data_IF_364138619680
#
_entry.id   IF_364138619680
#
_cell.length_a   1.000
_cell.length_b   1.000
_cell.length_c   1.000
_cell.angle_alpha   90.00
_cell.angle_beta   90.00
_cell.angle_gamma   90.00
#
_symmetry.space_group_name_H-M   'P 1'
#
loop_
_entity.id
_entity.type
_entity.pdbx_description
1 polymer ?
#
# COMPACT_ATOMS: atom_id res chain seq x y z
N UNK A 1 -3.43 17.75 -21.57
CA UNK A 1 -2.87 17.63 -20.43
C UNK A 1 -2.18 16.41 -20.19
N UNK A 2 -0.72 15.92 -20.19
CA UNK A 2 0.01 15.10 -20.51
C UNK A 2 -0.27 13.76 -19.23
N UNK A 3 -0.59 12.73 -19.63
CA UNK A 3 -0.92 11.73 -19.08
C UNK A 3 0.32 11.08 -18.34
N UNK A 4 1.28 11.62 -18.33
CA UNK A 4 2.77 11.56 -17.46
C UNK A 4 2.64 12.46 -16.46
N UNK A 5 2.20 13.52 -16.15
CA UNK A 5 2.20 14.29 -15.01
C UNK A 5 1.11 13.40 -14.22
N UNK A 6 0.02 13.26 -14.38
CA UNK A 6 -1.00 13.03 -13.60
C UNK A 6 -0.50 11.36 -13.18
N UNK A 7 -0.20 10.44 -13.90
CA UNK A 7 0.67 9.36 -13.33
C UNK A 7 1.74 9.91 -12.38
N UNK A 8 2.98 10.51 -12.79
CA UNK A 8 3.84 10.79 -11.47
C UNK A 8 3.32 11.38 -9.99
N UNK A 9 1.94 12.25 -9.42
CA UNK A 9 1.27 12.70 -9.13
C UNK A 9 0.43 11.72 -8.33
N UNK A 10 -0.15 10.39 -8.91
CA UNK A 10 -0.95 9.39 -8.70
C UNK A 10 -0.29 8.86 -7.95
N UNK A 11 1.29 8.35 -8.28
CA UNK A 11 2.25 7.40 -7.79
C UNK A 11 2.55 8.06 -5.99
N UNK A 12 2.63 9.51 -6.07
CA UNK A 12 2.64 9.68 -4.72
C UNK A 12 1.63 9.65 -3.63
N UNK A 13 0.46 9.46 -4.67
CA UNK A 13 -0.67 9.42 -3.42
C UNK A 13 -1.12 8.04 -2.94
N UNK A 14 -0.91 7.38 -3.84
CA UNK A 14 -1.10 5.83 -3.90
C UNK A 14 0.59 5.50 -2.68
N UNK A 15 1.09 6.15 -2.79
CA UNK A 15 2.43 5.71 -1.95
C UNK A 15 1.94 6.42 -0.23
N UNK A 16 1.49 7.92 -0.12
CA UNK A 16 1.17 8.14 0.79
C UNK A 16 0.24 7.16 1.75
N UNK A 17 -1.01 6.69 0.86
CA UNK A 17 -2.10 5.73 1.27
C UNK A 17 -1.54 4.40 1.87
N UNK A 18 -0.24 3.88 0.90
CA UNK A 18 0.65 2.58 1.63
C UNK A 18 1.53 2.99 2.94
N UNK A 19 1.99 4.39 3.01
CA UNK A 19 3.17 4.37 3.75
C UNK A 19 1.99 4.74 5.20
N UNK A 20 0.89 4.97 5.42
CA UNK A 20 -0.08 5.01 6.23
C UNK A 20 -0.60 3.89 6.38
N UNK A 21 -0.98 3.18 5.40
CA UNK A 21 -0.98 1.83 6.01
C UNK A 21 0.14 0.52 6.57
N UNK A 22 1.25 1.03 6.16
CA UNK A 22 2.67 0.28 6.81
C UNK A 22 2.73 0.25 7.86
N UNK A 23 2.67 1.45 8.31
CA UNK A 23 2.83 1.75 9.75
C UNK A 23 2.34 0.98 10.68
N UNK A 24 1.41 0.21 11.03
CA UNK A 24 0.77 -0.31 11.92
C UNK A 24 0.19 -2.01 11.23
N UNK A 25 1.06 -2.48 11.29
CA UNK A 25 1.13 -3.75 10.76
C UNK A 25 1.81 -4.76 11.90
N UNK A 26 1.10 -5.97 12.33
CA UNK A 26 2.03 -7.07 13.38
C UNK A 26 2.86 -7.64 12.69
N UNK A 27 4.17 -7.95 13.89
CA UNK A 27 4.92 -8.72 13.54
C UNK A 27 5.30 -9.54 14.64
N UNK A 28 6.31 -10.45 14.32
CA UNK A 28 7.06 -11.81 15.29
C UNK A 28 8.25 -11.17 15.77
N UNK A 29 8.35 -10.99 16.77
CA UNK A 29 9.98 -10.45 17.18
C UNK A 29 11.13 -11.75 17.52
N UNK A 30 12.08 -11.67 17.31
CA UNK A 30 13.34 -12.58 17.51
C UNK A 30 13.51 -12.84 19.04
N UNK A 31 13.12 -14.36 19.36
CA UNK A 31 12.45 -14.54 20.83
C UNK A 31 11.46 -15.35 20.82
N UNK A 32 10.46 -14.82 20.30
CA UNK A 32 8.66 -15.31 20.23
C UNK A 32 9.03 -16.66 19.70
N UNK A 33 8.27 -17.51 19.95
CA UNK A 33 7.98 -19.19 19.96
C UNK A 33 6.57 -19.17 19.43
N UNK A 34 6.29 -19.72 18.47
CA UNK A 34 4.73 -20.32 17.45
C UNK A 34 4.58 -21.43 17.49
N UNK A 35 3.48 -21.81 17.96
CA UNK A 35 3.10 -23.24 17.27
C UNK A 35 2.31 -23.30 16.01
N UNK A 36 3.01 -24.42 15.22
CA UNK A 36 2.83 -24.52 13.26
C UNK A 36 1.99 -25.88 13.61
N UNK A 37 0.76 -25.63 12.43
CA UNK A 37 -0.20 -26.56 12.40
C UNK A 37 0.29 -27.51 11.72
N UNK A 38 0.95 -27.11 10.30
CA UNK A 38 0.96 -27.45 9.05
C UNK A 38 2.25 -26.62 8.11
N UNK A 39 2.71 -27.07 7.47
CA UNK A 39 3.67 -25.69 5.85
C UNK A 39 3.00 -26.50 4.86
N UNK A 40 2.91 -25.46 3.89
CA UNK A 40 2.23 -26.22 2.18
C UNK A 40 3.97 -25.85 1.52
N UNK A 41 3.88 -26.49 0.39
CA UNK A 41 4.81 -26.71 -0.56
C UNK A 41 5.75 -25.55 -0.18
N UNK A 42 5.21 -24.33 -0.73
CA UNK A 42 5.82 -22.66 -0.85
C UNK A 42 6.23 -22.13 0.54
N UNK A 43 6.58 -22.96 1.72
CA UNK A 43 6.52 -22.77 2.93
C UNK A 43 5.84 -21.52 3.87
N UNK A 44 4.67 -21.94 3.25
CA UNK A 44 3.31 -21.02 4.05
C UNK A 44 3.48 -21.75 5.30
N UNK A 45 3.11 -21.64 6.70
CA UNK A 45 2.83 -22.60 7.86
C UNK A 45 1.66 -21.88 8.60
N UNK A 46 0.71 -22.44 8.80
CA UNK A 46 -0.66 -22.30 10.01
C UNK A 46 0.09 -21.97 11.07
N UNK A 47 -0.37 -20.98 11.69
CA UNK A 47 -0.31 -21.10 13.43
C UNK A 47 -1.65 -21.74 13.90
N UNK A 48 -0.79 -22.47 14.65
CA UNK A 48 -2.07 -23.29 15.34
C UNK A 48 -2.73 -22.54 16.39
N UNK A 49 -4.16 -23.44 16.58
CA UNK A 49 -5.42 -22.18 16.84
C UNK A 49 -5.96 -20.69 16.16
N UNK A 50 -5.12 -20.20 15.16
CA UNK A 50 -6.03 -19.40 14.36
C UNK A 50 -5.73 -19.40 12.67
N UNK A 51 -6.41 -18.57 12.36
CA UNK A 51 -6.93 -18.39 11.02
C UNK A 51 -5.24 -17.81 9.99
N UNK A 52 -4.38 -17.60 10.65
CA UNK A 52 -3.47 -16.93 10.61
C UNK A 52 -2.04 -17.61 9.96
N UNK A 53 -1.21 -17.44 9.08
CA UNK A 53 -0.09 -17.89 8.44
C UNK A 53 0.90 -17.09 8.10
N UNK A 54 2.58 -17.79 8.05
CA UNK A 54 3.89 -17.23 8.55
C UNK A 54 4.73 -17.62 7.26
N UNK A 55 5.52 -17.03 6.92
CA UNK A 55 6.71 -17.93 5.74
C UNK A 55 7.63 -18.45 6.89
N UNK A 56 7.44 -20.01 6.97
CA UNK A 56 8.05 -20.82 7.56
C UNK A 56 9.90 -21.05 7.24
N UNK A 57 10.39 -20.46 6.07
CA UNK A 57 11.14 -20.28 5.88
C UNK A 57 12.11 -19.25 6.62
N UNK A 58 11.51 -18.61 7.50
CA UNK A 58 12.23 -17.86 8.10
C UNK A 58 12.17 -18.12 9.75
N UNK A 59 11.63 -19.52 9.86
CA UNK A 59 11.47 -20.06 11.32
C UNK A 59 12.93 -21.13 11.31
N UNK A 60 12.86 -21.95 12.05
CA UNK A 60 13.22 -23.15 12.81
C UNK A 60 12.97 -23.23 14.22
N UNK A 61 12.60 -25.11 13.82
CA UNK A 61 12.17 -25.82 14.74
C UNK A 61 12.97 -25.90 15.93
N UNK A 62 12.89 -26.22 17.14
CA UNK A 62 13.08 -25.99 18.37
C UNK A 62 11.97 -26.67 19.40
N UNK A 63 12.34 -27.43 20.01
CA UNK A 63 11.65 -28.23 20.94
C UNK A 63 9.97 -28.21 20.59
N UNK A 64 9.82 -28.71 19.69
CA UNK A 64 8.28 -28.96 18.96
C UNK A 64 7.89 -27.23 18.89
N UNK A 65 8.65 -26.06 18.96
CA UNK A 65 8.08 -25.12 18.39
C UNK A 65 9.07 -24.80 17.67
N UNK A 66 8.23 -23.18 16.45
CA UNK A 66 9.04 -22.87 15.53
C UNK A 66 9.35 -21.02 16.44
N UNK A 67 10.42 -21.03 16.46
CA UNK A 67 11.44 -19.65 16.78
C UNK A 67 12.12 -18.62 15.49
N UNK A 68 11.86 -17.46 15.13
CA UNK A 68 12.27 -17.09 14.87
C UNK A 68 14.04 -17.29 14.45
N UNK A 69 14.39 -17.19 13.01
CA UNK A 69 16.01 -17.29 12.93
C UNK A 69 16.83 -16.34 12.74
N UNK A 70 17.94 -16.50 13.87
CA UNK A 70 18.45 -14.85 14.17
C UNK A 70 18.82 -13.92 13.18
N UNK A 71 19.17 -13.98 11.59
CA UNK A 71 18.93 -13.48 10.68
C UNK A 71 17.95 -12.62 10.72
N UNK A 72 16.60 -12.72 10.98
CA UNK A 72 15.50 -12.17 10.86
C UNK A 72 14.86 -11.33 12.22
N UNK A 73 15.18 -10.14 12.18
CA UNK A 73 14.69 -9.13 13.05
C UNK A 73 13.00 -9.63 13.37
N UNK A 74 12.53 -9.48 12.33
CA UNK A 74 10.90 -9.78 12.30
C UNK A 74 10.10 -10.37 11.17
N UNK A 75 8.94 -10.99 11.71
CA UNK A 75 8.39 -12.17 10.41
C UNK A 75 6.72 -11.04 10.87
N UNK A 76 6.25 -11.08 8.92
CA UNK A 76 5.25 -10.59 9.48
C UNK A 76 4.00 -11.81 9.41
N UNK A 77 2.71 -11.47 10.10
CA UNK A 77 1.44 -12.32 10.13
C UNK A 77 0.72 -12.43 8.50
N UNK A 78 0.21 -13.45 8.27
CA UNK A 78 -0.50 -13.21 7.01
C UNK A 78 -1.73 -13.78 6.93
N UNK A 79 -3.07 -13.60 6.34
CA UNK A 79 -4.07 -14.06 5.82
C UNK A 79 -4.67 -14.61 4.87
N UNK A 80 -4.65 -15.61 4.81
CA UNK A 80 -5.02 -16.32 3.15
C UNK A 80 -6.91 -16.06 2.84
N UNK A 81 -6.16 -15.77 1.41
CA UNK A 81 -7.48 -15.07 0.95
C UNK A 81 -7.64 -16.11 0.01
N UNK A 82 -9.02 -16.55 -0.34
CA UNK A 82 -9.45 -17.29 -1.54
C UNK A 82 -10.11 -16.83 -2.55
N UNK A 83 -10.09 -16.96 -3.87
CA UNK A 83 -11.00 -16.41 -4.88
C UNK A 83 -10.91 -17.51 -5.54
N UNK A 84 -12.37 -17.89 -6.05
CA UNK A 84 -12.10 -19.69 -6.17
C UNK A 84 -10.90 -20.39 -6.05
N UNK A 85 -10.36 -20.83 -7.34
CA UNK A 85 -9.32 -22.41 -7.09
C UNK A 85 -7.84 -21.38 -6.38
N UNK A 86 -8.13 -20.09 -7.02
CA UNK A 86 -6.74 -19.53 -6.15
C UNK A 86 -6.58 -19.18 -5.08
N UNK A 87 -5.29 -19.39 -4.26
CA UNK A 87 -5.37 -18.63 -3.10
C UNK A 87 -4.06 -17.69 -3.33
N UNK A 88 -4.27 -16.78 -2.32
CA UNK A 88 -3.27 -15.49 -1.77
C UNK A 88 -2.88 -15.27 -0.66
N UNK A 89 -1.42 -14.71 0.30
CA UNK A 89 -1.77 -14.66 1.27
C UNK A 89 -1.07 -13.48 1.57
N UNK A 90 -2.00 -12.60 2.22
CA UNK A 90 -1.77 -10.96 2.45
C UNK A 90 -1.31 -10.72 3.67
N UNK A 91 -0.56 -9.97 4.07
CA UNK A 91 0.42 -9.49 5.15
C UNK A 91 -0.71 -8.87 6.25
N UNK A 92 -1.25 -9.29 7.25
CA UNK A 92 -1.74 -9.10 8.32
C UNK A 92 -1.54 -7.31 9.19
N UNK A 93 -2.37 -6.53 8.67
CA UNK A 93 -1.68 -5.26 9.60
C UNK A 93 -2.70 -5.15 10.66
N UNK A 94 -2.09 -4.86 11.85
CA UNK A 94 -3.04 -4.85 13.02
C UNK A 94 -2.06 -4.10 14.18
N UNK A 95 -3.34 -2.99 14.76
CA UNK A 95 -2.08 -1.99 15.55
C UNK A 95 -2.62 -2.66 17.28
N UNK A 96 -1.80 -3.11 17.68
CA UNK A 96 -1.91 -3.30 19.30
C UNK A 96 -0.44 -3.10 20.03
N UNK A 97 -0.33 -2.02 20.99
CA UNK A 97 0.73 -2.17 21.53
C UNK A 97 -0.33 -2.29 23.08
N UNK A 98 -0.12 -3.26 23.79
CA UNK A 98 -0.90 -2.79 25.20
C UNK A 98 0.41 -3.90 25.97
N UNK A 99 1.27 -3.35 26.23
CA UNK A 99 2.63 -3.93 27.64
C UNK A 99 1.63 -4.08 28.56
N UNK A 100 1.20 -5.21 29.44
CA UNK A 100 0.90 -5.76 30.42
C UNK A 100 1.87 -7.14 30.90
N UNK A 101 3.32 -6.69 31.18
CA UNK A 101 4.28 -7.54 32.19
C UNK A 101 3.81 -8.33 33.49
N UNK A 102 3.53 -9.15 34.21
CA UNK A 102 3.96 -9.51 34.99
C UNK A 102 3.97 -11.79 34.84
N UNK A 103 5.49 -11.67 35.53
CA UNK A 103 5.75 -12.86 36.11
C UNK A 103 5.43 -14.56 35.67
N UNK A 104 6.69 -15.24 35.98
CA UNK A 104 7.72 -16.36 36.14
C UNK A 104 7.10 -17.61 36.26
N UNK A 105 7.47 -18.48 35.95
CA UNK A 105 8.79 -18.87 35.58
C UNK A 105 9.07 -20.32 35.42
N UNK A 106 10.33 -21.06 35.02
CA UNK A 106 10.93 -21.97 35.25
C UNK A 106 12.16 -22.23 34.13
N UNK A 107 13.05 -22.62 34.59
CA UNK A 107 14.35 -23.30 34.19
C UNK A 107 13.48 -24.79 34.48
N UNK A 108 14.85 -25.80 34.12
CA UNK A 108 16.10 -26.41 33.40
C UNK A 108 15.80 -26.97 31.93
N UNK A 109 17.24 -27.25 31.19
CA UNK A 109 18.48 -27.62 32.09
C UNK A 109 19.43 -27.54 30.57
N UNK A 110 20.94 -28.24 30.53
CA UNK A 110 21.63 -28.01 30.27
C UNK A 110 21.66 -29.80 29.33
N UNK A 111 22.14 -29.78 28.41
CA UNK A 111 22.83 -30.78 27.66
C UNK A 111 23.46 -30.29 26.30
N UNK A 112 24.49 -30.64 25.93
CA UNK A 112 25.46 -30.77 24.92
C UNK A 112 25.02 -32.35 23.97
N UNK A 113 25.97 -32.24 22.67
CA UNK A 113 25.84 -33.50 22.18
C UNK A 113 26.19 -32.64 20.40
N UNK A 114 27.20 -33.26 19.86
CA UNK A 114 28.62 -33.09 18.81
C UNK A 114 27.66 -33.32 17.15
N UNK A 115 28.62 -32.96 16.48
CA UNK A 115 28.59 -33.64 14.90
C UNK A 115 27.79 -34.68 14.90
N UNK A 116 26.81 -34.92 13.43
CA UNK A 116 27.80 -35.53 12.13
C UNK A 116 26.27 -35.83 11.29
N UNK A 117 26.31 -35.33 9.85
CA UNK A 117 26.19 -35.94 8.77
C UNK A 117 26.49 -35.24 7.28
N UNK A 118 27.22 -36.32 6.76
CA UNK A 118 27.83 -35.86 5.31
C UNK A 118 26.83 -35.19 4.41
N UNK A 119 27.45 -34.59 3.40
CA UNK A 119 26.19 -33.82 2.11
C UNK A 119 26.62 -35.24 0.88
N UNK A 120 25.11 -35.14 0.30
CA UNK A 120 25.54 -35.58 -0.88
C UNK A 120 25.14 -34.49 -1.65
N UNK A 121 25.55 -34.17 -3.16
CA UNK A 121 25.63 -33.31 -3.83
C UNK A 121 24.44 -33.52 -5.36
N UNK A 122 23.38 -32.75 -5.20
CA UNK A 122 22.72 -32.90 -6.48
C UNK A 122 23.70 -32.60 -7.79
N UNK A 123 23.35 -33.28 -8.99
CA UNK A 123 24.01 -32.74 -10.48
C UNK A 123 22.61 -31.62 -10.56
N UNK A 124 23.47 -30.64 -11.32
CA UNK A 124 23.47 -29.31 -11.88
C UNK A 124 22.75 -29.76 -13.06
N UNK A 125 21.86 -29.50 -13.13
CA UNK A 125 20.40 -29.44 -14.62
C UNK A 125 19.41 -28.51 -14.37
N UNK A 126 19.75 -27.16 -14.22
CA UNK A 126 18.79 -25.93 -14.25
C UNK A 126 19.08 -24.98 -14.23
N UNK A 127 19.58 -24.48 -15.49
CA UNK A 127 20.10 -23.34 -16.15
C UNK A 127 19.71 -22.49 -17.50
N UNK A 128 18.70 -23.46 -18.07
CA UNK A 128 18.36 -23.61 -19.37
C UNK A 128 16.96 -22.55 -19.80
N UNK A 129 16.10 -22.66 -18.04
CA UNK A 129 14.81 -22.37 -18.65
C UNK A 129 14.69 -20.83 -17.58
N UNK A 130 15.54 -20.40 -17.09
CA UNK A 130 15.24 -19.50 -16.34
C UNK A 130 14.94 -17.61 -17.03
N UNK A 131 15.74 -18.00 -18.06
CA UNK A 131 15.88 -16.81 -19.02
C UNK A 131 14.63 -16.69 -19.81
N UNK A 132 13.23 -17.25 -19.26
CA UNK A 132 11.86 -16.74 -19.77
C UNK A 132 11.37 -15.72 -18.92
N UNK A 133 12.17 -15.34 -17.80
CA UNK A 133 11.84 -14.41 -16.93
C UNK A 133 12.97 -13.55 -16.96
N UNK A 134 12.02 -12.38 -16.79
CA UNK A 134 13.40 -10.80 -17.66
C UNK A 134 13.19 -10.39 -15.79
N UNK A 135 13.10 -10.69 -15.26
CA UNK A 135 12.55 -10.40 -13.56
C UNK A 135 13.56 -11.25 -12.86
N UNK A 136 14.10 -10.46 -12.02
CA UNK A 136 15.16 -11.57 -10.97
C UNK A 136 14.94 -11.45 -9.49
N UNK A 137 14.36 -12.87 -8.55
CA UNK A 137 13.73 -12.38 -6.91
C UNK A 137 14.82 -12.61 -6.34
N UNK A 138 14.29 -12.15 -4.94
CA UNK A 138 15.39 -12.09 -3.41
C UNK A 138 15.82 -13.89 -3.61
N UNK A 139 15.25 -14.95 -4.27
CA UNK A 139 15.71 -16.56 -4.12
C UNK A 139 16.48 -16.82 -4.93
N UNK A 140 16.86 -16.04 -6.30
CA UNK A 140 17.44 -16.50 -7.59
C UNK A 140 18.67 -16.46 -7.03
N UNK A 141 19.65 -17.71 -7.75
CA UNK A 141 21.33 -17.30 -7.58
C UNK A 141 21.51 -17.38 -8.77
N UNK A 142 22.61 -16.23 -9.25
CA UNK A 142 22.82 -16.00 -10.52
C UNK A 142 24.39 -16.52 -10.60
N UNK A 143 24.68 -16.83 -11.46
CA UNK A 143 26.18 -16.99 -11.63
C UNK A 143 26.82 -15.96 -12.26
N UNK A 144 28.23 -15.70 -12.14
CA UNK A 144 28.60 -14.40 -12.69
C UNK A 144 30.35 -14.64 -12.84
N UNK A 145 29.82 -14.50 -14.74
CA UNK A 145 31.80 -14.58 -15.34
C UNK A 145 32.62 -13.51 -14.24
N UNK A 146 32.30 -12.01 -14.35
CA UNK A 146 33.27 -10.77 -14.41
C UNK A 146 32.32 -9.55 -13.95
N UNK A 147 32.83 -8.51 -13.68
CA UNK A 147 32.40 -7.52 -13.16
C UNK A 147 33.11 -6.34 -13.78
N UNK A 148 32.51 -5.01 -14.11
CA UNK A 148 32.65 -4.11 -14.72
C UNK A 148 33.12 -2.65 -13.45
N UNK A 149 34.27 -1.88 -13.53
CA UNK A 149 34.55 -0.90 -12.70
C UNK A 149 33.12 -0.19 -12.17
N UNK A 150 32.37 -0.27 -12.72
CA UNK A 150 31.05 0.63 -12.65
C UNK A 150 29.61 -0.80 -11.94
N UNK A 151 30.33 -1.92 -11.09
CA UNK A 151 29.51 -3.06 -10.63
C UNK A 151 28.09 -3.59 -12.14
N UNK A 152 28.81 -3.52 -13.34
CA UNK A 152 27.80 -4.13 -14.27
C UNK A 152 28.71 -5.62 -14.34
N UNK A 153 27.62 -6.70 -14.01
CA UNK A 153 28.39 -7.55 -14.04
C UNK A 153 27.84 -8.98 -15.17
N UNK A 154 28.30 -9.40 -15.96
CA UNK A 154 28.14 -10.55 -17.00
C UNK A 154 28.08 -11.59 -16.74
N UNK A 155 26.50 -12.05 -16.52
CA UNK A 155 26.33 -13.11 -16.29
C UNK A 155 26.93 -14.47 -16.94
N UNK A 156 27.25 -15.52 -16.20
CA UNK A 156 28.28 -16.79 -17.06
C UNK A 156 27.36 -17.47 -18.04
N UNK A 157 28.09 -17.46 -19.13
CA UNK A 157 26.96 -18.43 -20.65
C UNK A 157 26.41 -17.44 -21.17
N UNK A 158 26.02 -16.42 -20.59
CA UNK A 158 25.18 -15.35 -21.29
C UNK A 158 25.46 -14.09 -21.66
N UNK A 159 24.84 -13.23 -22.62
CA UNK A 159 24.77 -11.93 -23.11
C UNK A 159 24.06 -10.55 -22.21
N UNK A 160 23.90 -11.81 -20.95
CA UNK A 160 23.05 -10.67 -19.94
C UNK A 160 23.88 -10.24 -18.80
N UNK A 161 23.46 -8.56 -18.43
CA UNK A 161 24.29 -8.38 -16.82
C UNK A 161 23.12 -7.75 -16.21
N UNK A 162 23.50 -7.92 -14.81
CA UNK A 162 22.77 -7.36 -13.33
C UNK A 162 24.00 -6.52 -13.35
N UNK A 163 23.13 -5.53 -12.09
CA UNK A 163 23.88 -4.41 -11.32
C UNK A 163 24.67 -4.87 -9.97
N UNK A 164 25.48 -5.41 -10.30
CA UNK A 164 26.01 -6.42 -8.95
C UNK A 164 26.24 -5.87 -7.30
N UNK A 165 26.12 -4.44 -7.81
CA UNK A 165 25.90 -3.75 -5.82
C UNK A 165 24.56 -4.02 -5.92
N UNK A 166 23.41 -4.42 -6.22
CA UNK A 166 21.94 -5.07 -5.74
C UNK A 166 22.04 -6.20 -4.94
N UNK A 167 23.35 -7.11 -5.22
CA UNK A 167 23.48 -8.54 -4.93
C UNK A 167 24.20 -8.47 -3.80
N UNK A 168 24.54 -9.57 -3.08
CA UNK A 168 25.32 -9.87 -2.30
C UNK A 168 25.83 -11.37 -2.52
N UNK A 169 27.44 -11.37 -2.28
CA UNK A 169 28.31 -11.96 -3.54
C UNK A 169 28.83 -13.14 -2.75
N UNK A 170 28.82 -14.57 -3.01
CA UNK A 170 29.33 -15.65 -2.16
C UNK A 170 29.97 -16.25 -3.31
N UNK A 171 31.54 -15.86 -3.87
CA UNK A 171 32.45 -16.26 -5.03
C UNK A 171 32.40 -16.07 -6.18
N UNK A 172 31.52 -16.92 -7.05
CA UNK A 172 31.05 -16.37 -8.24
C UNK A 172 29.25 -16.38 -8.31
N UNK A 173 29.20 -16.80 -7.04
CA UNK A 173 27.64 -16.42 -6.92
C UNK A 173 27.14 -15.38 -6.33
N UNK A 174 25.61 -14.64 -7.02
CA UNK A 174 25.26 -13.48 -7.26
C UNK A 174 24.04 -13.49 -6.20
N UNK A 175 23.18 -13.44 -5.42
CA UNK A 175 21.88 -13.66 -4.88
C UNK A 175 21.20 -12.31 -4.30
N UNK A 176 20.51 -11.97 -5.18
CA UNK A 176 19.67 -9.90 -4.40
C UNK A 176 19.64 -9.86 -2.48
N UNK A 177 19.85 -8.69 -2.90
CA UNK A 177 19.73 -8.53 -1.65
C UNK A 177 18.43 -8.10 -0.28
N UNK A 178 17.99 -8.56 0.15
CA UNK A 178 16.77 -8.27 0.96
C UNK A 178 16.15 -8.01 0.67
N UNK A 179 16.88 -6.07 0.82
CA UNK A 179 15.91 -4.71 0.99
C UNK A 179 15.45 -4.17 -0.80
N UNK A 180 15.52 -5.39 -1.32
CA UNK A 180 15.29 -5.56 -2.82
C UNK A 180 14.37 -6.81 -3.88
N UNK A 181 12.51 -6.08 -3.36
CA UNK A 181 11.59 -7.06 -3.80
C UNK A 181 12.38 -8.00 -5.37
N UNK A 182 12.87 -6.83 -6.30
CA UNK A 182 13.03 -7.39 -7.46
C UNK A 182 14.25 -6.57 -8.01
N UNK A 183 14.71 -7.22 -9.22
CA UNK A 183 15.61 -6.25 -10.33
C UNK A 183 15.70 -7.20 -11.83
N UNK A 184 16.25 -7.15 -12.62
CA UNK A 184 16.20 -7.09 -14.01
C UNK A 184 17.42 -7.54 -14.91
N UNK A 185 17.32 -8.49 -15.79
CA UNK A 185 18.32 -8.78 -16.89
C UNK A 185 17.96 -7.27 -17.79
N UNK A 186 19.78 -7.27 -17.79
CA UNK A 186 20.13 -5.80 -18.96
C UNK A 186 21.05 -6.46 -19.96
N UNK A 187 21.42 -5.50 -20.90
CA UNK A 187 22.19 -5.78 -22.31
C UNK A 187 23.13 -4.73 -22.35
N UNK A 188 23.82 -5.02 -22.85
CA UNK A 188 25.08 -3.79 -22.85
C UNK A 188 24.77 -3.43 -24.57
N UNK A 189 24.60 -2.12 -24.41
CA UNK A 189 24.50 -0.93 -25.37
C UNK A 189 26.11 -1.02 -26.72
N UNK A 190 26.12 -1.71 -27.73
CA UNK A 190 27.58 -0.87 -28.91
C UNK A 190 27.76 0.11 -28.41
N UNK A 191 29.24 0.22 -28.59
CA UNK A 191 30.22 2.19 -28.54
C UNK A 191 29.30 2.76 -27.30
N UNK A 192 28.53 2.22 -26.15
CA UNK A 192 28.85 3.04 -24.65
C UNK A 192 29.11 2.83 -23.89
N UNK A 193 30.32 3.61 -23.08
CA UNK A 193 30.85 3.41 -21.78
C UNK A 193 29.80 3.29 -20.55
N UNK A 194 28.73 3.57 -20.63
CA UNK A 194 27.53 3.49 -19.64
C UNK A 194 26.55 2.93 -19.74
N UNK A 195 25.87 2.59 -20.75
CA UNK A 195 24.95 2.18 -21.62
C UNK A 195 24.32 0.82 -21.49
N UNK A 196 23.99 0.17 -20.49
CA UNK A 196 22.72 -0.73 -20.14
C UNK A 196 20.93 -1.04 -20.28
N UNK A 197 20.78 -1.09 -20.84
CA UNK A 197 19.43 -1.67 -21.69
C UNK A 197 18.75 -2.52 -21.01
N UNK A 198 17.53 -1.88 -20.25
CA UNK A 198 16.81 -3.44 -19.31
C UNK A 198 15.97 -3.93 -20.54
N UNK A 199 16.18 -5.53 -20.33
CA UNK A 199 15.45 -6.71 -20.88
C UNK A 199 13.71 -6.02 -20.95
N UNK A 200 12.65 -5.60 -22.13
CA UNK A 200 11.12 -5.53 -21.62
C UNK A 200 10.64 -6.75 -22.02
N UNK A 201 9.56 -7.01 -21.50
CA UNK A 201 8.44 -8.23 -22.11
C UNK A 201 8.51 -8.28 -23.12
N UNK A 202 8.58 -9.18 -24.14
CA UNK A 202 8.25 -9.80 -25.61
C UNK A 202 6.75 -8.86 -25.76
N UNK A 203 5.79 -8.38 -25.17
CA UNK A 203 4.70 -8.00 -25.41
C UNK A 203 4.79 -6.51 -25.65
N UNK A 204 5.93 -5.90 -24.48
CA UNK A 204 5.67 -4.06 -24.15
C UNK A 204 6.93 -3.68 -25.68
N UNK A 205 8.05 -4.67 -26.42
CA UNK A 205 8.62 -4.87 -27.31
C UNK A 205 7.99 -4.04 -28.50
N UNK A 206 7.10 -5.55 -28.78
CA UNK A 206 6.46 -5.02 -29.85
C UNK A 206 5.43 -3.86 -30.16
N UNK A 207 4.89 -3.32 -29.40
CA UNK A 207 3.81 -2.06 -28.96
C UNK A 207 4.66 -1.06 -29.18
N UNK A 208 6.02 -0.85 -28.56
CA UNK A 208 6.91 0.30 -28.75
C UNK A 208 7.61 0.01 -30.29
N UNK A 209 8.51 -1.35 -30.82
CA UNK A 209 8.77 -1.22 -31.98
C UNK A 209 7.72 -0.56 -33.74
N UNK A 210 6.49 -1.38 -33.63
CA UNK A 210 5.27 -0.97 -34.27
C UNK A 210 5.19 0.89 -34.32
N UNK A 211 4.95 0.88 -33.27
CA UNK A 211 4.92 2.61 -33.28
C UNK A 211 6.26 3.37 -33.76
N UNK A 212 7.00 3.01 -33.60
CA UNK A 212 8.26 3.60 -34.13
C UNK A 212 8.27 3.36 -36.04
N UNK A 213 8.30 2.00 -36.08
CA UNK A 213 7.95 1.49 -37.68
C UNK A 213 6.80 2.40 -38.35
N UNK A 214 5.73 2.70 -37.78
CA UNK A 214 4.60 3.39 -38.68
C UNK A 214 4.76 4.93 -38.87
N UNK A 215 5.73 5.26 -37.75
CA UNK A 215 6.51 6.41 -37.78
C UNK A 215 7.65 7.05 -38.89
N UNK A 216 7.87 5.99 -39.47
CA UNK A 216 9.38 5.92 -40.02
C UNK A 216 8.65 5.67 -41.73
N UNK A 217 7.66 4.98 -42.03
CA UNK A 217 7.23 4.54 -43.45
C UNK A 217 6.41 5.63 -43.52
N UNK A 218 5.56 6.28 -42.67
CA UNK A 218 4.90 7.70 -43.14
C UNK A 218 5.25 8.54 -43.74
N UNK A 219 7.35 8.67 -43.17
CA UNK A 219 8.15 9.03 -44.21
C UNK A 219 8.75 9.11 -45.01
N UNK A 220 9.16 7.68 -45.01
CA UNK A 220 9.48 7.45 -46.73
C UNK A 220 9.30 7.89 -47.99
N UNK A 221 7.43 7.53 -48.05
CA UNK A 221 6.64 8.56 -49.49
C UNK A 221 6.60 9.68 -49.81
N UNK A 222 6.77 10.25 -48.29
CA UNK A 222 6.98 12.09 -48.61
C UNK A 222 8.81 12.37 -49.35
N UNK A 223 9.56 11.46 -49.30
CA UNK A 223 11.13 11.82 -49.40
C UNK A 223 11.56 12.14 -50.90
N UNK A 224 10.73 11.26 -51.75
CA UNK A 224 10.81 11.27 -53.27
C UNK A 224 10.77 12.35 -53.91
N UNK A 225 9.90 12.86 -53.91
CA UNK A 225 9.04 14.19 -55.03
C UNK A 225 9.86 15.37 -54.88
N UNK A 226 10.37 15.62 -53.70
CA UNK A 226 10.80 17.34 -53.29
C UNK A 226 12.51 17.63 -53.53
N UNK A 227 13.20 16.32 -53.98
CA UNK A 227 14.75 16.55 -53.36
C UNK A 227 15.28 17.82 -54.59
N UNK A 228 14.75 18.36 -55.64
CA UNK A 228 15.37 19.03 -56.61
C UNK A 228 14.99 20.14 -56.73
N UNK A 229 13.61 21.31 -55.79
CA UNK A 229 13.60 22.32 -55.77
C UNK A 229 13.55 22.85 -54.48
N UNK A 230 14.63 22.50 -53.23
CA UNK A 230 14.90 23.22 -52.20
C UNK A 230 16.80 23.76 -52.08
N UNK A 231 17.17 23.84 -53.27
CA UNK A 231 18.99 24.05 -53.19
C UNK A 231 18.85 25.50 -52.70
N UNK A 232 17.98 26.47 -53.62
CA UNK A 232 18.11 27.99 -53.37
C UNK A 232 17.31 28.96 -52.70
N UNK A 233 16.70 27.89 -51.33
CA UNK A 233 15.67 28.25 -50.54
C UNK A 233 16.23 28.49 -49.17
N UNK A 234 17.67 28.52 -48.93
CA UNK A 234 18.18 27.93 -47.68
C UNK A 234 19.29 28.66 -47.05
N UNK A 235 19.34 30.00 -47.75
CA UNK A 235 20.13 30.91 -46.61
C UNK A 235 19.43 32.31 -46.01
N UNK A 236 18.09 32.58 -46.01
CA UNK A 236 17.05 33.05 -45.59
C UNK A 236 15.94 32.50 -44.58
N UNK A 237 16.09 31.13 -43.99
CA UNK A 237 15.61 30.62 -42.95
C UNK A 237 16.15 31.40 -41.53
N UNK A 238 15.81 32.84 -40.90
CA UNK A 238 16.08 32.44 -39.56
C UNK A 238 15.61 31.75 -38.39
N UNK A 239 16.25 30.96 -37.80
CA UNK A 239 15.93 29.92 -36.83
C UNK A 239 15.29 30.66 -35.80
N UNK A 240 13.61 30.87 -36.05
CA UNK A 240 13.09 30.92 -35.26
C UNK A 240 13.17 30.17 -34.07
N UNK A 241 13.97 30.18 -32.69
CA UNK A 241 13.80 29.41 -31.64
C UNK A 241 12.72 29.46 -31.39
N UNK A 242 11.51 28.60 -31.05
CA UNK A 242 10.83 28.39 -30.49
C UNK A 242 10.31 28.51 -29.18
N UNK A 243 10.40 30.01 -28.45
CA UNK A 243 10.95 30.08 -27.24
C UNK A 243 10.22 28.89 -26.43
N UNK A 244 10.83 27.93 -25.01
CA UNK A 244 11.04 27.14 -24.94
C UNK A 244 9.24 27.36 -23.84
N UNK A 245 8.38 26.17 -24.62
CA UNK A 245 6.97 26.51 -23.85
C UNK A 245 6.98 26.41 -22.41
N UNK A 246 6.39 27.72 -21.79
CA UNK A 246 6.71 28.08 -20.11
C UNK A 246 6.36 26.88 -19.69
N UNK A 247 7.31 26.20 -19.03
CA UNK A 247 6.99 24.80 -17.34
C UNK A 247 5.88 25.12 -16.92
N UNK A 248 4.66 24.78 -16.94
CA UNK A 248 3.54 25.16 -16.35
C UNK A 248 3.87 24.43 -14.72
N UNK A 249 4.72 25.35 -13.50
CA UNK A 249 4.56 25.24 -13.01
C UNK A 249 3.41 24.50 -11.98
N UNK A 250 3.43 23.62 -11.74
CA UNK A 250 1.79 23.17 -10.87
C UNK A 250 1.81 23.63 -9.55
N UNK A 251 1.30 24.76 -9.03
CA UNK A 251 1.03 25.37 -7.92
C UNK A 251 -0.51 25.01 -7.47
N UNK A 252 -0.54 23.66 -6.21
CA UNK A 252 -1.70 23.18 -5.55
C UNK A 252 -2.09 24.44 -5.28
N UNK A 253 -3.54 24.72 -4.59
CA UNK A 253 -4.27 25.46 -3.54
C UNK A 253 -4.31 24.40 -2.60
N UNK A 254 -3.45 25.22 -1.43
CA UNK A 254 -3.76 24.60 -0.35
C UNK A 254 -5.16 25.12 1.22
N UNK A 255 -5.40 24.31 1.45
CA UNK A 255 -6.97 24.49 2.34
C UNK A 255 -7.32 24.62 3.37
N UNK A 256 -7.79 25.07 4.46
CA UNK A 256 -7.91 24.20 6.16
C UNK A 256 -10.12 24.19 5.82
N UNK A 257 -10.61 22.96 6.55
CA UNK A 257 -11.62 23.53 6.56
C UNK A 257 -12.41 22.34 8.02
N UNK A 258 -13.72 23.27 8.28
CA UNK A 258 -14.19 23.39 9.86
C UNK A 258 -15.43 23.09 9.41
N UNK A 259 -16.28 21.82 9.61
CA UNK A 259 -17.60 21.40 9.21
C UNK A 259 -17.86 21.05 10.68
N UNK A 260 -19.57 20.78 11.02
CA UNK A 260 -19.96 20.08 12.11
C UNK A 260 -21.50 19.88 11.63
N UNK A 261 -22.42 19.05 12.14
CA UNK A 261 -23.56 18.45 11.80
C UNK A 261 -23.70 17.35 12.78
N UNK A 262 -24.84 16.19 11.78
CA UNK A 262 -25.85 15.02 12.30
C UNK A 262 -24.80 13.82 12.20
N UNK A 263 -24.45 12.81 12.92
CA UNK A 263 -24.06 11.68 12.58
C UNK A 263 -25.50 10.54 13.17
N UNK A 264 -25.17 9.21 11.61
CA UNK A 264 -26.49 8.11 12.51
C UNK A 264 -25.51 6.68 12.13
N UNK A 265 -25.54 6.39 13.11
CA UNK A 265 -24.74 4.92 13.30
C UNK A 265 -25.35 3.55 13.31
N UNK A 266 -25.33 2.57 12.38
CA UNK A 266 -26.15 1.11 12.25
C UNK A 266 -25.52 0.60 13.56
N UNK A 267 -26.60 0.00 14.51
CA UNK A 267 -26.08 -0.37 15.76
C UNK A 267 -26.96 -1.64 15.62
N UNK A 268 -26.72 -2.55 16.02
CA UNK A 268 -26.42 -4.11 15.15
C UNK A 268 -26.34 -4.82 16.79
N UNK A 269 -27.23 -5.67 17.81
CA UNK A 269 -27.21 -6.32 18.82
C UNK A 269 -27.68 -7.84 19.03
N UNK A 270 -27.64 -8.70 19.62
CA UNK A 270 -27.86 -9.91 19.84
C UNK A 270 -28.54 -9.75 21.32
N UNK A 271 -28.20 -8.82 22.39
CA UNK A 271 -28.82 -8.70 23.57
C UNK A 271 -30.50 -8.13 23.82
N UNK A 272 -30.63 -8.87 24.71
CA UNK A 272 -32.10 -8.47 25.08
C UNK A 272 -32.63 -7.33 25.42
N UNK A 273 -33.63 -6.47 25.38
CA UNK A 273 -34.17 -5.33 25.25
C UNK A 273 -33.68 -5.04 27.20
N UNK A 274 -34.15 -6.15 27.87
CA UNK A 274 -34.00 -6.13 29.56
C UNK A 274 -32.73 -5.83 30.51
N UNK A 275 -31.97 -6.20 29.36
CA UNK A 275 -30.59 -6.24 29.45
C UNK A 275 -29.34 -4.88 29.54
N UNK A 276 -30.36 -4.25 28.57
CA UNK A 276 -29.96 -3.05 27.91
C UNK A 276 -30.06 -2.04 29.38
N UNK A 277 -29.32 -0.86 29.48
CA UNK A 277 -29.27 0.27 30.55
C UNK A 277 -30.25 1.50 29.92
N UNK A 278 -29.93 1.40 28.68
CA UNK A 278 -30.76 2.66 27.88
C UNK A 278 -31.19 2.10 26.51
N UNK A 279 -31.47 2.27 25.48
CA UNK A 279 -31.59 2.38 24.50
C UNK A 279 -30.34 2.66 23.76
N UNK A 280 -29.61 1.98 22.68
CA UNK A 280 -28.52 1.71 21.91
C UNK A 280 -28.78 3.35 20.78
N UNK A 281 -27.98 4.47 20.77
CA UNK A 281 -27.85 5.57 20.73
C UNK A 281 -27.55 5.39 18.78
N UNK A 282 -28.46 5.44 18.26
CA UNK A 282 -28.10 5.43 16.90
C UNK A 282 -27.93 7.03 15.96
N UNK A 283 -27.34 8.28 16.65
CA UNK A 283 -28.27 9.62 16.12
C UNK A 283 -27.37 10.10 17.32
N UNK A 284 -26.55 11.34 16.52
CA UNK A 284 -25.04 11.95 17.48
C UNK A 284 -25.06 13.08 16.71
N UNK A 285 -23.92 14.32 17.23
CA UNK A 285 -23.35 15.02 16.46
C UNK A 285 -21.94 14.97 16.40
N UNK A 286 -21.66 15.66 14.75
CA UNK A 286 -20.46 15.50 14.40
C UNK A 286 -19.75 16.78 14.20
N UNK A 287 -18.77 16.66 14.40
CA UNK A 287 -17.40 17.83 14.26
C UNK A 287 -16.25 16.96 13.30
N UNK A 288 -15.45 17.69 12.18
CA UNK A 288 -14.58 17.72 11.51
C UNK A 288 -13.98 18.17 10.93
N UNK A 289 -12.61 18.46 11.27
CA UNK A 289 -11.57 19.51 11.01
C UNK A 289 -10.38 19.00 9.54
N UNK A 290 -10.42 18.98 8.77
CA UNK A 290 -9.47 18.96 7.70
C UNK A 290 -8.42 19.73 7.21
N UNK A 291 -7.25 19.37 6.49
CA UNK A 291 -6.45 19.86 5.46
C UNK A 291 -6.28 19.41 4.57
N UNK A 292 -6.22 19.91 3.41
CA UNK A 292 -6.21 19.63 2.29
C UNK A 292 -5.29 20.46 1.17
N UNK A 293 -5.13 19.64 -0.01
CA UNK A 293 -4.96 20.46 -1.61
C UNK A 293 -5.78 20.35 -2.87
N UNK A 294 -5.65 21.29 -3.40
CA UNK A 294 -6.57 21.09 -4.46
C UNK A 294 -5.76 21.50 -5.75
N UNK A 295 -6.45 20.33 -6.91
CA UNK A 295 -5.57 20.16 -8.30
C UNK A 295 -6.34 20.31 -9.57
N UNK A 296 -6.83 21.24 -9.81
CA UNK A 296 -7.62 21.65 -10.87
C UNK A 296 -9.59 21.17 -9.96
N UNK A 297 -9.69 19.73 -10.78
CA UNK A 297 -11.13 19.38 -10.33
C UNK A 297 -10.66 18.04 -9.46
N UNK A 298 -9.81 17.81 -8.93
CA UNK A 298 -9.35 17.01 -7.50
C UNK A 298 -8.83 18.04 -6.58
N UNK A 299 -9.29 17.57 -5.48
CA UNK A 299 -8.72 17.68 -4.10
C UNK A 299 -8.56 16.32 -2.76
N UNK A 300 -7.47 15.94 -2.36
CA UNK A 300 -7.35 15.69 -1.03
C UNK A 300 -7.51 16.29 0.06
N UNK A 301 -7.71 15.42 1.20
CA UNK A 301 -7.56 16.20 2.97
C UNK A 301 -7.26 15.13 3.69
N UNK A 302 -6.69 15.65 4.73
CA UNK A 302 -6.54 14.37 5.88
C UNK A 302 -7.69 14.97 6.64
N UNK A 303 -8.44 14.69 7.43
CA UNK A 303 -9.73 14.39 8.21
C UNK A 303 -9.41 14.09 9.82
N UNK A 304 -9.47 14.68 10.80
CA UNK A 304 -9.73 14.34 11.83
C UNK A 304 -11.73 14.91 12.75
N UNK A 305 -12.07 14.09 12.29
CA UNK A 305 -13.14 13.35 12.92
C UNK A 305 -13.74 13.41 14.52
N UNK A 306 -14.93 13.85 14.76
CA UNK A 306 -15.43 13.87 16.74
C UNK A 306 -16.83 13.75 16.62
N UNK A 307 -17.26 12.42 16.68
CA UNK A 307 -18.85 11.96 16.90
C UNK A 307 -18.93 11.92 18.39
N UNK A 308 -20.04 12.84 18.84
CA UNK A 308 -20.58 12.54 19.81
C UNK A 308 -21.99 12.23 20.00
N UNK A 309 -22.26 11.16 20.96
CA UNK A 309 -23.91 10.43 20.84
C UNK A 309 -23.70 10.31 22.63
N UNK A 310 -25.16 10.13 23.25
CA UNK A 310 -25.12 10.34 24.87
C UNK A 310 -24.02 8.82 25.43
N UNK A 311 -24.04 8.28 24.86
CA UNK A 311 -23.87 7.15 25.60
C UNK A 311 -22.08 6.46 24.70
N UNK A 312 -21.94 7.13 23.49
CA UNK A 312 -20.50 6.73 23.15
C UNK A 312 -20.04 7.67 22.25
N UNK A 313 -18.25 8.17 22.17
CA UNK A 313 -17.80 8.61 21.59
C UNK A 313 -16.98 7.75 20.29
N UNK A 314 -17.20 8.61 19.04
CA UNK A 314 -16.19 7.94 18.08
C UNK A 314 -15.22 9.25 17.64
N UNK A 315 -13.45 8.74 17.85
CA UNK A 315 -12.88 9.41 16.73
C UNK A 315 -12.54 8.69 15.84
N UNK A 316 -12.54 9.71 14.63
CA UNK A 316 -11.81 9.40 13.31
C UNK A 316 -10.64 9.66 12.54
N UNK A 317 -10.10 8.92 12.21
CA UNK A 317 -8.99 9.89 11.33
C UNK A 317 -8.69 9.64 9.54
N UNK A 318 -8.95 9.97 9.00
CA UNK A 318 -8.95 9.81 7.34
C UNK A 318 -8.64 10.13 6.49
N UNK A 319 -8.37 10.13 5.28
CA UNK A 319 -7.70 10.21 4.00
C UNK A 319 -9.19 10.22 3.13
N UNK A 320 -9.79 11.99 2.39
CA UNK A 320 -10.61 11.65 1.28
C UNK A 320 -9.90 11.94 -0.30
N UNK A 321 -10.13 11.78 -1.28
CA UNK A 321 -9.44 12.01 -2.77
C UNK A 321 -11.24 11.67 -3.52
N UNK A 322 -11.44 13.47 -4.03
CA UNK A 322 -12.72 13.55 -4.46
C UNK A 322 -12.34 14.29 -5.67
N UNK A 323 -13.40 14.19 -6.75
CA UNK A 323 -13.60 14.72 -8.06
C UNK A 323 -14.36 15.45 -7.26
N UNK A 324 -14.10 17.02 -8.05
CA UNK A 324 -15.19 18.23 -8.30
C UNK A 324 -15.87 18.21 -9.62
N UNK A 325 -16.38 18.65 -9.99
CA UNK A 325 -17.32 18.80 -11.39
C UNK A 325 -17.38 20.58 -11.13
N UNK A 326 -16.50 21.20 -12.40
CA UNK A 326 -16.73 22.84 -12.62
C UNK A 326 -17.50 23.05 -12.89
N UNK A 327 -18.26 23.89 -11.94
CA UNK A 327 -19.20 24.68 -11.99
C UNK A 327 -18.89 26.75 -11.45
N UNK A 328 -19.14 27.69 -11.92
CA UNK A 328 -18.59 28.80 -11.49
C UNK A 328 -18.20 28.88 -10.12
N UNK A 329 -19.92 28.96 -9.60
CA UNK A 329 -19.98 29.35 -7.88
C UNK A 329 -20.47 28.19 -7.31
N UNK A 330 -21.31 26.94 -7.45
CA UNK A 330 -21.19 25.91 -7.15
C UNK A 330 -20.83 24.39 -7.22
N UNK A 331 -20.04 24.11 -7.10
CA UNK A 331 -19.15 22.82 -7.19
C UNK A 331 -19.39 21.60 -6.59
N UNK A 332 -20.62 21.24 -6.98
CA UNK A 332 -20.27 19.76 -6.11
C UNK A 332 -19.23 18.62 -6.58
N UNK A 333 -19.45 17.80 -5.85
CA UNK A 333 -18.17 16.82 -5.64
C UNK A 333 -18.29 15.81 -5.29
N UNK A 334 -18.00 13.99 -5.53
CA UNK A 334 -17.84 12.78 -5.57
C UNK A 334 -16.81 13.11 -5.15
N UNK A 335 -16.38 11.44 -3.79
CA UNK A 335 -15.38 11.28 -3.34
C UNK A 335 -15.24 10.07 -2.60
N UNK A 336 -14.23 9.34 -2.53
CA UNK A 336 -13.68 7.90 -1.84
C UNK A 336 -13.06 8.75 -0.17
N UNK A 337 -13.37 7.85 0.56
CA UNK A 337 -12.85 8.32 2.34
C UNK A 337 -12.22 6.81 2.66
N UNK A 338 -11.22 6.66 2.99
CA UNK A 338 -10.38 5.53 3.79
C UNK A 338 -9.66 6.30 5.06
N UNK A 339 -9.72 5.18 6.19
CA UNK A 339 -9.23 5.64 7.25
C UNK A 339 -9.19 4.64 8.23
N UNK A 340 -9.17 5.08 9.50
CA UNK A 340 -9.13 4.42 11.05
C UNK A 340 -10.02 4.82 12.16
N UNK A 341 -10.72 4.81 12.61
CA UNK A 341 -11.08 5.27 14.17
C UNK A 341 -11.29 3.93 14.98
N UNK A 342 -11.91 5.14 16.37
CA UNK A 342 -12.06 4.63 17.80
C UNK A 342 -13.55 4.87 18.24
N UNK A 343 -14.16 4.05 18.40
CA UNK A 343 -15.51 4.30 19.01
C UNK A 343 -15.18 3.74 21.26
N UNK A 344 -15.75 4.64 21.66
CA UNK A 344 -15.88 4.37 22.90
C UNK A 344 -16.83 4.43 23.76
N UNK A 345 -17.67 3.92 24.77
CA UNK A 345 -18.33 3.69 25.53
C UNK A 345 -17.83 4.75 26.83
N UNK A 346 -18.89 5.50 26.88
CA UNK A 346 -19.23 6.09 28.16
C UNK A 346 -19.15 5.64 29.53
N UNK A 347 -19.91 4.66 29.15
CA UNK A 347 -21.04 4.00 30.33
C UNK A 347 -21.16 2.50 29.90
N UNK A 348 -21.15 1.67 31.19
CA UNK A 348 -21.41 0.28 30.51
C UNK A 348 -22.81 0.21 29.59
N UNK A 349 -23.02 -0.15 28.66
CA UNK A 349 -24.24 -0.41 27.66
C UNK A 349 -25.62 -1.86 28.50
N UNK A 350 -24.88 -2.21 29.22
CA UNK A 350 -25.65 -3.60 30.63
C UNK A 350 -25.82 -3.06 31.61
N UNK A 351 -26.85 -3.62 32.20
CA UNK A 351 -27.01 -3.30 33.47
C UNK A 351 -26.24 -4.42 34.47
N UNK A 352 -25.92 -5.21 33.96
CA UNK A 352 -24.95 -6.73 34.84
C UNK A 352 -24.12 -6.66 34.81
N UNK A 353 -23.27 -5.71 33.55
CA UNK A 353 -21.99 -5.61 33.63
C UNK A 353 -21.33 -5.03 34.46
N UNK A 354 -19.89 -5.36 35.07
CA UNK A 354 -18.80 -4.35 35.56
C UNK A 354 -18.71 -3.06 35.11
N UNK A 355 -18.30 -2.17 35.71
CA UNK A 355 -17.73 -0.79 35.09
C UNK A 355 -16.32 -0.94 34.07
N UNK A 356 -16.39 -2.06 32.86
CA UNK A 356 -15.33 -1.60 32.00
C UNK A 356 -15.99 -0.74 30.57
N UNK A 357 -14.67 0.12 30.48
CA UNK A 357 -14.93 1.10 29.54
C UNK A 357 -15.05 0.29 27.78
N UNK A 358 -15.72 -0.21 27.39
CA UNK A 358 -15.55 -0.77 26.44
C UNK A 358 -15.01 -0.02 25.14
N UNK A 359 -14.35 -0.39 24.58
CA UNK A 359 -13.53 0.21 23.34
C UNK A 359 -13.43 -0.06 22.26
N UNK A 360 -13.54 -0.18 20.83
CA UNK A 360 -13.12 -1.28 19.69
C UNK A 360 -12.81 -0.12 18.69
N UNK A 361 -11.85 -0.34 17.86
CA UNK A 361 -11.23 0.49 16.52
C UNK A 361 -11.35 -0.59 15.63
N UNK A 362 -11.29 -0.03 14.47
CA UNK A 362 -12.02 -0.52 13.11
C UNK A 362 -11.08 0.19 12.03
N UNK A 363 -10.69 -0.40 10.85
CA UNK A 363 -10.42 0.35 9.91
C UNK A 363 -11.50 0.93 8.98
N UNK A 364 -12.27 2.16 8.44
CA UNK A 364 -13.18 2.43 7.37
C UNK A 364 -12.60 2.96 6.01
N UNK A 365 -13.59 2.29 5.49
CA UNK A 365 -13.76 3.06 4.03
C UNK A 365 -15.28 3.37 3.69
N UNK A 366 -15.15 4.37 2.51
CA UNK A 366 -16.59 4.86 2.28
C UNK A 366 -16.59 5.78 0.98
N UNK A 367 -17.91 6.28 1.00
CA UNK A 367 -17.85 7.11 -0.25
C UNK A 367 -18.48 8.49 0.89
N UNK A 368 -18.43 9.90 -0.36
CA UNK A 368 -18.30 10.85 -0.10
C UNK A 368 -19.35 12.02 -1.03
N UNK A 369 -20.48 12.36 -1.36
CA UNK A 369 -20.54 13.37 -2.15
C UNK A 369 -20.87 15.05 -1.27
N UNK A 370 -21.15 15.80 -2.22
CA UNK A 370 -20.71 17.55 -0.94
C UNK A 370 -21.21 18.25 -2.50
N UNK A 371 -21.08 19.59 -1.84
CA UNK A 371 -21.18 20.80 -2.94
C UNK A 371 -20.11 22.05 -2.04
N UNK A 372 -19.56 22.31 -2.82
CA UNK A 372 -18.81 23.25 -2.47
C UNK A 372 -18.96 24.91 -3.14
N UNK A 373 -19.75 25.66 -2.50
CA UNK A 373 -20.30 26.83 -2.95
C UNK A 373 -18.78 28.25 -2.16
N UNK A 374 -18.70 28.62 -3.77
CA UNK A 374 -17.70 29.82 -3.79
C UNK A 374 -18.29 31.43 -2.82
N UNK A 375 -17.96 31.83 -1.68
CA UNK A 375 -18.46 32.46 -0.83
C UNK A 375 -17.42 33.76 -1.58
N UNK A 376 -16.06 33.55 -1.62
CA UNK A 376 -15.25 34.76 -1.42
C UNK A 376 -13.97 33.90 -2.67
N UNK A 377 -12.91 34.40 -2.96
CA UNK A 377 -11.77 33.97 -3.65
C UNK A 377 -11.08 33.00 -2.67
N UNK A 378 -11.17 33.16 -1.26
CA UNK A 378 -10.22 32.64 -0.28
C UNK A 378 -11.51 31.55 0.43
N UNK A 379 -12.79 31.98 1.02
CA UNK A 379 -13.97 30.99 1.63
C UNK A 379 -14.91 30.71 0.67
N UNK A 380 -14.89 29.36 0.88
CA UNK A 380 -15.88 28.29 0.27
C UNK A 380 -16.88 27.91 1.60
N UNK A 381 -18.26 28.10 1.15
CA UNK A 381 -19.17 27.39 2.16
C UNK A 381 -19.28 25.37 1.70
N UNK A 382 -19.40 24.37 2.23
CA UNK A 382 -19.31 23.18 2.11
C UNK A 382 -20.70 22.39 2.66
N UNK A 383 -21.05 22.03 1.55
CA UNK A 383 -22.40 20.68 2.66
C UNK A 383 -21.74 19.72 1.98
N UNK A 384 -21.14 18.38 2.99
CA UNK A 384 -20.96 17.10 2.76
C UNK A 384 -22.05 15.90 3.21
N UNK A 385 -22.45 14.90 2.80
CA UNK A 385 -23.10 13.92 3.30
C UNK A 385 -21.98 12.35 3.28
N UNK A 386 -22.04 11.62 3.92
CA UNK A 386 -21.13 10.50 4.09
C UNK A 386 -21.50 9.30 4.29
N UNK A 387 -21.13 8.52 3.53
CA UNK A 387 -21.29 6.97 3.94
C UNK A 387 -20.18 6.19 3.95
N UNK A 388 -20.31 5.30 5.89
CA UNK A 388 -19.01 4.94 6.15
C UNK A 388 -18.92 3.59 6.65
N UNK A 389 -18.25 2.67 5.88
CA UNK A 389 -18.53 1.45 6.52
C UNK A 389 -17.00 1.44 7.48
N UNK A 390 -17.24 0.32 8.50
CA UNK A 390 -16.62 -0.10 9.41
C UNK A 390 -16.82 -1.36 9.91
N UNK A 391 -15.64 -2.16 10.65
CA UNK A 391 -16.29 -3.17 11.24
C UNK A 391 -16.12 -3.56 13.11
N UNK A 392 -16.93 -2.82 13.86
CA UNK A 392 -16.66 -2.38 15.21
C UNK A 392 -17.31 -3.53 15.51
N UNK A 393 -17.04 -4.31 16.10
CA UNK A 393 -16.89 -5.45 16.72
C UNK A 393 -17.07 -5.15 18.22
N UNK A 394 -17.99 -5.51 19.52
CA UNK A 394 -16.98 -5.62 20.96
C UNK A 394 -18.03 -6.65 21.50
N UNK A 395 -16.95 -7.37 22.46
CA UNK A 395 -17.65 -8.66 22.68
C UNK A 395 -17.63 -8.17 24.43
N UNK A 396 -18.99 -8.51 25.12
CA UNK A 396 -19.38 -8.41 26.36
C UNK A 396 -19.62 -9.36 27.03
N UNK A 397 -19.10 -9.22 28.38
CA UNK A 397 -18.77 -10.18 29.38
C UNK A 397 -18.43 -11.77 29.26
N UNK A 398 -17.15 -11.52 28.65
CA UNK A 398 -16.57 -12.55 28.25
C UNK A 398 -16.64 -13.48 26.97
N UNK A 399 -16.99 -12.28 26.02
CA UNK A 399 -18.17 -12.80 24.20
C UNK A 399 -19.14 -13.88 24.61
N UNK A 400 -19.76 -13.10 25.81
CA UNK A 400 -21.38 -13.59 26.08
C UNK A 400 -22.25 -12.91 25.43
N UNK A 401 -21.81 -11.63 24.52
CA UNK A 401 -22.93 -10.66 24.16
C UNK A 401 -21.95 -9.84 22.85
N UNK A 402 -22.55 -9.14 21.58
CA UNK A 402 -21.73 -8.52 21.35
C UNK A 402 -22.52 -7.49 20.55
N UNK A 403 -22.35 -6.35 20.52
CA UNK A 403 -22.41 -4.77 20.02
C UNK A 403 -21.84 -4.39 18.36
N UNK A 404 -22.30 -4.89 17.51
CA UNK A 404 -21.84 -4.49 16.16
C UNK A 404 -22.51 -2.92 15.60
N UNK A 405 -21.48 -2.51 15.59
CA UNK A 405 -21.64 -0.79 14.95
C UNK A 405 -21.03 -1.29 13.17
N UNK A 406 -21.88 -0.88 11.91
CA UNK A 406 -20.97 -1.68 10.85
C UNK A 406 -21.31 -0.37 9.97
N UNK A 407 -22.12 0.81 9.94
CA UNK A 407 -22.08 1.76 9.05
C UNK A 407 -22.27 2.79 9.92
N UNK A 408 -21.84 4.21 8.94
CA UNK A 408 -22.40 5.44 9.35
C UNK A 408 -22.46 6.17 8.53
N UNK A 409 -23.70 7.58 9.08
CA UNK A 409 -24.24 8.44 7.66
C UNK A 409 -23.83 9.83 8.52
N UNK A 410 -22.84 10.69 7.79
CA UNK A 410 -22.50 11.90 8.08
C UNK A 410 -23.25 12.82 7.48
N UNK A 411 -23.74 13.80 7.67
CA UNK A 411 -24.43 15.12 7.24
C UNK A 411 -24.01 16.21 7.92
N UNK A 412 -23.14 17.02 6.76
CA UNK A 412 -21.70 17.96 7.72
C UNK A 412 -22.44 19.35 6.79
N UNK A 413 -22.22 20.59 7.42
CA UNK A 413 -22.55 21.69 6.57
C UNK A 413 -21.10 22.06 7.33
N UNK A 414 -20.65 23.59 6.43
CA UNK A 414 -18.74 24.00 6.85
C UNK A 414 -18.65 25.04 6.19
N UNK A 415 -17.04 25.16 6.85
CA UNK A 415 -16.24 26.81 6.33
C UNK A 415 -14.77 25.76 5.81
N UNK A 416 -14.37 26.60 4.18
CA UNK A 416 -13.39 26.17 3.76
C UNK A 416 -12.71 27.30 3.54
N UNK A 417 -11.44 27.55 3.44
CA UNK A 417 -10.66 28.64 3.61
C UNK A 417 -9.04 28.29 2.86
N UNK A 418 -9.03 28.97 1.29
CA UNK A 418 -7.89 28.57 0.30
C UNK A 418 -7.29 29.58 0.95
N UNK A 419 -5.28 29.50 1.34
CA UNK A 419 -4.49 30.18 1.70
C UNK A 419 -3.41 29.86 0.55
#
# INVERSE_FOLDING_TARGET
>A
MDKYIIRKHMRYIIFLILFVVVANSQTIKQGESIDIVSCDEHKWCKIKGTKRYIKGYKFKEADGKYVLKPAYKEAFYYSLVTNGENFTYLPIINNNTNTNSNKLTNKPNNTSFDDNTKAKKPKNKQTKDIYRLNEIHHDDVILVDSCDKHNWCKLQNSKYYIRGYLFDKDGDKYTLKDRYEKTYYYWSIKNSTFGYNKVLKRGEQNNKYQKSIKVLEEKKDIQNIEQQKISNTYINKKINIEKPKPSYIFKPDYFVQFSGGLSKVDVKTDIEKRLLKKDLDDTGAALDIAVGAQIKNFFATVNYGFMAYDNINMKNIYTTINYKFDNKSVSPYIGLLVGYGSLKWLESPLTISRNEKLSSNSNMVGLQIGINTKLTEKWHFNINYQYIKYDYTMDINDAQYYIDHKTQNNFTIGIKYIF
#
